data_IF_517044480386
#
_entry.id   IF_517044480386
#
_cell.length_a   1.000
_cell.length_b   1.000
_cell.length_c   1.000
_cell.angle_alpha   90.00
_cell.angle_beta   90.00
_cell.angle_gamma   90.00
#
_symmetry.space_group_name_H-M   'P 1'
#
loop_
_entity.id
_entity.type
_entity.pdbx_description
1 polymer ?
#
# COMPACT_ATOMS: atom_id res chain seq x y z
N UNK A 1 -48.42 -34.43 35.81
CA UNK A 1 -48.61 -34.50 34.53
C UNK A 1 -47.28 -33.40 33.90
N UNK A 2 -46.24 -34.37 33.86
CA UNK A 2 -45.41 -33.43 33.28
C UNK A 2 -44.67 -33.58 32.16
N UNK A 3 -44.71 -32.61 31.12
CA UNK A 3 -44.15 -32.73 29.55
C UNK A 3 -42.72 -32.12 29.42
N UNK A 4 -41.89 -33.34 28.81
CA UNK A 4 -40.74 -32.91 29.07
C UNK A 4 -39.88 -32.41 27.85
N UNK A 5 -38.78 -31.98 27.58
CA UNK A 5 -38.01 -30.96 26.64
C UNK A 5 -37.80 -31.54 25.07
N UNK A 6 -37.54 -30.69 24.45
CA UNK A 6 -36.92 -30.59 22.74
C UNK A 6 -35.55 -31.48 22.78
N UNK A 7 -35.45 -31.91 21.94
CA UNK A 7 -33.93 -32.25 21.47
C UNK A 7 -34.48 -32.70 19.79
N UNK A 8 -33.51 -31.79 19.22
CA UNK A 8 -33.21 -32.42 17.21
C UNK A 8 -31.88 -31.84 16.73
N UNK A 9 -31.61 -33.59 16.63
CA UNK A 9 -30.24 -33.59 16.10
C UNK A 9 -30.07 -32.73 15.14
N UNK A 10 -29.23 -32.41 13.97
CA UNK A 10 -27.49 -33.49 13.99
C UNK A 10 -27.74 -34.08 13.02
N UNK A 11 -26.81 -34.41 11.60
CA UNK A 11 -26.25 -35.08 10.61
C UNK A 11 -26.72 -34.55 9.47
N UNK A 12 -26.63 -34.95 8.25
CA UNK A 12 -25.20 -35.66 7.32
C UNK A 12 -25.00 -34.53 6.32
N UNK A 13 -23.01 -34.94 6.55
CA UNK A 13 -22.41 -34.23 4.96
C UNK A 13 -22.12 -36.16 4.07
N UNK A 14 -22.21 -35.52 2.78
CA UNK A 14 -21.90 -36.85 1.94
C UNK A 14 -20.61 -36.95 1.79
N UNK A 15 -20.39 -38.46 1.30
CA UNK A 15 -18.90 -38.79 1.11
C UNK A 15 -18.73 -38.83 -0.56
N UNK A 16 -17.13 -38.78 -0.40
CA UNK A 16 -16.42 -39.53 -1.73
C UNK A 16 -16.99 -40.31 -2.90
N UNK A 17 -16.09 -40.20 -3.76
CA UNK A 17 -15.74 -41.46 -4.55
C UNK A 17 -14.30 -40.89 -5.24
N UNK A 18 -13.36 -41.70 -5.42
CA UNK A 18 -12.78 -42.23 -6.13
C UNK A 18 -13.02 -43.94 -6.34
N UNK A 19 -12.56 -44.49 -7.37
CA UNK A 19 -11.29 -44.97 -7.94
C UNK A 19 -11.31 -45.20 -9.40
N UNK A 20 -9.85 -45.19 -10.29
CA UNK A 20 -9.89 -46.47 -11.04
C UNK A 20 -7.88 -45.43 -11.83
N UNK A 21 -6.95 -46.85 -11.75
CA UNK A 21 -5.55 -46.69 -12.11
C UNK A 21 -5.80 -46.68 -13.38
N UNK A 22 -4.64 -46.00 -13.91
CA UNK A 22 -3.62 -46.51 -15.06
C UNK A 22 -2.70 -45.55 -15.37
N UNK A 23 -1.27 -46.73 -15.36
CA UNK A 23 -0.08 -46.78 -15.82
C UNK A 23 1.16 -45.37 -15.64
N UNK A 24 2.04 -45.56 -14.79
CA UNK A 24 3.43 -45.13 -14.83
C UNK A 24 4.33 -45.41 -16.07
N UNK A 25 4.39 -44.56 -16.96
CA UNK A 25 5.87 -44.23 -17.64
C UNK A 25 6.28 -43.49 -16.72
N UNK A 26 7.85 -44.18 -16.35
CA UNK A 26 9.05 -43.52 -15.74
C UNK A 26 9.39 -42.33 -16.06
N UNK A 27 10.09 -41.55 -14.79
CA UNK A 27 10.59 -39.77 -15.51
C UNK A 27 11.92 -40.07 -16.27
N UNK A 28 11.10 -39.58 -17.73
CA UNK A 28 11.77 -39.07 -18.86
C UNK A 28 12.70 -37.89 -18.48
N UNK A 29 13.97 -38.01 -17.93
CA UNK A 29 14.80 -36.72 -18.02
C UNK A 29 14.47 -35.42 -19.12
N UNK A 30 13.89 -34.38 -18.54
CA UNK A 30 14.15 -33.42 -19.69
C UNK A 30 14.54 -32.25 -18.29
N UNK A 31 15.63 -31.98 -18.67
CA UNK A 31 16.15 -30.46 -17.71
C UNK A 31 15.37 -29.44 -19.03
N UNK A 32 14.21 -29.08 -18.97
CA UNK A 32 14.25 -27.91 -19.30
C UNK A 32 13.44 -26.59 -18.42
N UNK A 33 14.00 -25.80 -17.54
CA UNK A 33 13.27 -24.81 -16.99
C UNK A 33 11.92 -24.06 -17.74
N UNK A 34 11.16 -23.85 -16.72
CA UNK A 34 9.92 -23.01 -17.62
C UNK A 34 10.31 -21.97 -18.41
N UNK A 35 9.78 -21.96 -19.40
CA UNK A 35 9.37 -20.64 -20.47
C UNK A 35 9.97 -19.56 -19.98
N UNK A 36 10.40 -18.51 -20.32
CA UNK A 36 10.10 -17.32 -19.94
C UNK A 36 8.38 -16.94 -19.16
N UNK A 37 8.05 -17.45 -20.80
CA UNK A 37 6.44 -17.17 -20.57
C UNK A 37 5.66 -17.62 -19.76
N UNK A 38 6.10 -18.90 -18.90
CA UNK A 38 5.46 -19.48 -17.93
C UNK A 38 6.05 -18.49 -16.39
N UNK A 39 6.46 -17.72 -16.20
CA UNK A 39 7.07 -17.05 -14.91
C UNK A 39 5.76 -16.10 -14.89
N UNK A 40 4.97 -16.12 -13.64
CA UNK A 40 3.83 -15.26 -13.60
C UNK A 40 4.28 -13.57 -12.99
N UNK A 41 5.10 -13.64 -12.49
CA UNK A 41 6.04 -12.07 -12.08
C UNK A 41 6.24 -10.84 -13.85
N UNK A 42 6.59 -12.08 -15.22
CA UNK A 42 6.57 -11.57 -16.08
C UNK A 42 5.50 -11.18 -16.85
N UNK A 43 4.80 -11.87 -16.99
CA UNK A 43 3.04 -11.54 -17.44
C UNK A 43 2.58 -10.89 -16.92
N UNK A 44 2.54 -10.64 -15.34
CA UNK A 44 2.25 -9.53 -14.33
C UNK A 44 2.64 -7.66 -14.98
N UNK A 45 4.19 -7.67 -15.67
CA UNK A 45 4.64 -6.67 -15.55
C UNK A 45 4.23 -6.78 -17.48
N UNK A 46 4.33 -7.86 -18.05
CA UNK A 46 3.96 -7.63 -19.68
C UNK A 46 2.03 -6.91 -19.42
N UNK A 47 1.22 -7.53 -18.50
CA UNK A 47 -0.22 -6.63 -18.32
C UNK A 47 0.20 -5.06 -17.92
N UNK A 48 0.87 -4.84 -17.03
CA UNK A 48 1.14 -3.49 -16.47
C UNK A 48 1.49 -2.74 -17.95
N UNK A 49 2.67 -3.32 -18.45
CA UNK A 49 3.11 -2.51 -19.82
C UNK A 49 1.97 -2.23 -21.03
N UNK A 50 0.82 -3.30 -21.24
CA UNK A 50 0.38 -3.70 -22.17
C UNK A 50 -0.76 -2.53 -21.90
N UNK A 51 -1.19 -2.18 -20.09
CA UNK A 51 -2.63 -1.15 -19.60
C UNK A 51 -1.91 -0.14 -20.55
N UNK A 52 -0.81 0.33 -20.47
CA UNK A 52 -0.11 1.50 -20.81
C UNK A 52 -0.04 2.65 -19.49
N UNK A 53 -0.38 2.80 -18.70
CA UNK A 53 -0.55 3.31 -17.31
C UNK A 53 0.26 3.03 -16.64
N UNK A 54 1.32 4.09 -16.11
CA UNK A 54 2.03 3.91 -15.01
C UNK A 54 1.87 2.89 -13.97
N UNK A 55 0.73 3.35 -13.07
CA UNK A 55 -0.08 2.45 -12.07
C UNK A 55 0.44 0.98 -11.70
N UNK A 56 0.05 0.47 -13.09
CA UNK A 56 0.50 -0.99 -12.56
C UNK A 56 2.02 -1.29 -12.33
N UNK A 57 2.95 -0.92 -12.97
CA UNK A 57 3.94 -1.02 -12.91
C UNK A 57 5.03 -0.33 -11.76
N UNK A 58 4.51 0.52 -11.30
CA UNK A 58 4.95 1.85 -9.88
C UNK A 58 4.46 0.46 -8.70
N UNK A 59 3.14 -0.05 -8.93
CA UNK A 59 2.92 -1.14 -7.53
C UNK A 59 3.86 -2.50 -7.82
N UNK A 60 4.10 -3.01 -8.83
CA UNK A 60 5.04 -4.31 -8.66
C UNK A 60 6.47 -3.36 -8.40
N UNK A 61 6.80 -2.63 -8.77
CA UNK A 61 7.98 -1.77 -8.09
C UNK A 61 7.95 -1.86 -6.63
N UNK A 62 6.64 -0.90 -5.72
CA UNK A 62 6.62 -0.56 -4.58
C UNK A 62 6.46 -2.07 -3.51
N UNK A 63 5.92 -2.62 -4.56
CA UNK A 63 5.68 -4.47 -3.82
C UNK A 63 7.35 -5.30 -3.52
N UNK A 64 8.03 -5.12 -4.18
CA UNK A 64 9.36 -5.35 -4.52
C UNK A 64 10.57 -4.94 -3.40
N UNK A 65 10.17 -3.06 -3.35
CA UNK A 65 10.99 -2.34 -2.82
C UNK A 65 10.48 -2.69 -0.92
N UNK A 66 9.22 -3.04 -1.09
CA UNK A 66 8.44 -2.82 0.26
C UNK A 66 9.38 -4.87 0.89
N UNK A 67 9.31 -5.62 0.14
CA UNK A 67 9.74 -6.91 0.57
C UNK A 67 11.27 -6.90 1.09
N UNK A 68 12.07 -6.06 0.02
CA UNK A 68 13.57 -6.03 0.75
C UNK A 68 13.75 -5.07 1.97
N UNK A 69 12.85 -4.07 1.78
CA UNK A 69 12.96 -3.03 3.34
C UNK A 69 12.10 -3.80 4.13
N UNK A 70 11.64 -4.39 4.40
CA UNK A 70 10.76 -4.95 5.44
C UNK A 70 11.82 -6.14 6.02
N UNK A 71 13.06 -7.01 5.10
CA UNK A 71 13.84 -8.07 5.39
C UNK A 71 14.49 -7.28 6.24
N UNK A 72 15.23 -6.07 6.48
CA UNK A 72 16.26 -5.04 6.47
C UNK A 72 15.68 -4.85 8.08
N UNK A 73 14.40 -5.05 8.33
CA UNK A 73 13.65 -4.05 9.77
C UNK A 73 13.69 -4.90 10.84
N UNK A 74 14.42 -3.43 12.35
CA UNK A 74 14.75 -4.80 13.37
C UNK A 74 13.78 -5.25 14.20
N UNK A 75 13.65 -6.62 14.15
CA UNK A 75 12.67 -7.35 15.48
C UNK A 75 12.31 -7.04 16.58
N UNK A 76 11.63 -7.00 16.82
CA UNK A 76 10.91 -6.92 18.68
C UNK A 76 11.48 -8.04 18.83
N UNK A 77 12.32 -8.02 20.36
CA UNK A 77 12.70 -9.67 20.54
C UNK A 77 12.09 -10.33 21.71
N UNK A 78 10.34 -9.91 21.66
CA UNK A 78 9.44 -10.10 22.40
C UNK A 78 8.04 -10.66 21.51
N UNK A 79 8.65 -10.88 20.44
CA UNK A 79 7.49 -11.27 19.33
C UNK A 79 7.95 -12.28 18.20
N UNK A 80 9.25 -12.66 18.14
CA UNK A 80 9.52 -13.90 17.35
C UNK A 80 8.93 -14.97 18.04
N UNK A 81 8.07 -15.47 16.99
CA UNK A 81 7.24 -17.17 17.35
C UNK A 81 8.73 -18.24 17.25
N UNK A 82 8.84 -18.85 17.80
CA UNK A 82 10.16 -19.94 17.50
C UNK A 82 10.25 -20.46 16.29
N UNK A 83 10.66 -20.20 15.25
CA UNK A 83 10.52 -21.01 14.06
C UNK A 83 9.98 -20.03 12.98
N UNK A 84 9.49 -18.67 12.82
CA UNK A 84 9.17 -18.10 11.81
C UNK A 84 10.51 -17.57 10.56
N UNK A 85 10.38 -18.29 9.62
CA UNK A 85 11.33 -17.96 8.49
C UNK A 85 10.60 -17.03 8.01
N UNK A 86 10.46 -16.24 7.92
CA UNK A 86 10.58 -14.72 7.12
C UNK A 86 11.21 -14.92 5.61
N UNK A 87 10.39 -15.03 4.46
CA UNK A 87 10.97 -14.54 3.48
C UNK A 87 12.45 -13.74 3.16
N UNK A 88 13.64 -14.05 2.88
CA UNK A 88 15.02 -13.08 2.77
C UNK A 88 14.73 -12.14 1.89
N UNK A 89 13.87 -11.87 0.78
CA UNK A 89 13.89 -11.36 -0.42
C UNK A 89 14.83 -9.75 0.21
N UNK A 90 16.36 -9.64 -0.33
CA UNK A 90 16.81 -8.67 0.09
C UNK A 90 17.02 -7.91 -1.22
N UNK A 91 17.50 -6.76 -1.06
CA UNK A 91 17.87 -5.53 -2.26
C UNK A 91 19.11 -6.49 -3.09
N UNK A 92 20.09 -7.01 -2.83
CA UNK A 92 20.91 -8.11 -3.75
C UNK A 92 20.09 -8.81 -4.55
N UNK A 93 19.53 -9.62 -3.73
CA UNK A 93 18.68 -10.65 -4.67
C UNK A 93 17.99 -10.65 -5.61
N UNK A 94 17.31 -9.09 -5.26
CA UNK A 94 16.01 -8.82 -6.38
C UNK A 94 17.30 -8.53 -7.80
N UNK A 95 18.33 -7.15 -7.19
CA UNK A 95 19.20 -6.95 -8.48
C UNK A 95 19.55 -8.26 -8.83
N UNK A 96 20.28 -9.26 -8.18
CA UNK A 96 20.97 -10.25 -9.02
C UNK A 96 19.58 -10.99 -9.90
N UNK A 97 18.52 -11.31 -9.39
CA UNK A 97 17.56 -11.82 -10.19
C UNK A 97 16.85 -11.10 -11.26
N UNK A 98 16.83 -9.88 -11.22
CA UNK A 98 16.49 -8.95 -12.71
C UNK A 98 17.64 -8.86 -13.79
N UNK A 99 19.06 -8.83 -13.03
CA UNK A 99 20.47 -8.66 -13.34
C UNK A 99 20.71 -10.14 -14.76
N UNK A 100 19.89 -11.07 -13.92
CA UNK A 100 20.33 -13.01 -14.31
C UNK A 100 20.33 -12.55 -15.65
N UNK A 101 18.96 -12.02 -16.31
CA UNK A 101 18.26 -12.54 -17.72
C UNK A 101 17.77 -11.09 -17.98
N UNK A 102 18.31 -9.83 -19.11
CA UNK A 102 17.91 -8.93 -19.99
C UNK A 102 17.15 -9.13 -20.68
N UNK A 103 15.38 -8.71 -20.23
CA UNK A 103 14.23 -8.80 -20.85
C UNK A 103 13.82 -7.41 -21.14
N UNK A 104 12.79 -7.19 -21.67
CA UNK A 104 12.03 -5.82 -21.66
C UNK A 104 11.02 -5.77 -20.21
N UNK A 105 10.92 -6.66 -19.62
CA UNK A 105 9.94 -6.87 -18.25
C UNK A 105 10.86 -6.23 -17.56
N UNK A 106 11.63 -7.20 -17.00
CA UNK A 106 13.00 -6.61 -16.45
C UNK A 106 13.59 -5.59 -16.43
N UNK A 107 13.95 -4.93 -17.68
CA UNK A 107 14.07 -3.55 -17.76
C UNK A 107 13.03 -2.89 -17.53
N UNK A 108 11.96 -2.91 -17.59
CA UNK A 108 10.54 -2.05 -17.36
C UNK A 108 10.48 -1.88 -15.62
N UNK A 109 10.68 -3.16 -15.47
CA UNK A 109 11.23 -3.51 -13.49
C UNK A 109 12.02 -2.45 -12.90
N UNK A 110 13.12 -2.48 -13.44
CA UNK A 110 14.18 -1.74 -13.26
C UNK A 110 14.19 -0.44 -13.18
N UNK A 111 13.25 0.09 -14.23
CA UNK A 111 12.77 1.52 -14.20
C UNK A 111 11.73 2.40 -13.07
N UNK A 112 10.77 1.18 -12.31
CA UNK A 112 10.21 1.37 -11.64
C UNK A 112 11.09 1.05 -10.31
N UNK A 113 12.10 0.56 -9.93
CA UNK A 113 12.48 0.08 -8.77
C UNK A 113 13.23 1.19 -7.87
N UNK A 114 14.36 1.99 -9.14
CA UNK A 114 15.29 3.16 -9.11
C UNK A 114 14.55 3.75 -8.08
N UNK A 115 13.61 3.93 -8.24
CA UNK A 115 12.70 5.26 -7.61
C UNK A 115 12.29 4.92 -6.24
N UNK A 116 12.39 3.83 -5.52
CA UNK A 116 12.34 3.37 -4.74
C UNK A 116 13.61 2.77 -3.74
N UNK A 117 14.56 2.30 -4.26
CA UNK A 117 15.63 2.16 -4.03
C UNK A 117 16.34 3.01 -3.21
N UNK A 118 16.88 2.14 -2.02
CA UNK A 118 17.92 3.36 -1.14
C UNK A 118 19.39 3.31 -1.50
N UNK A 119 20.32 4.43 -1.22
CA UNK A 119 21.75 3.73 -1.41
C UNK A 119 22.05 2.72 -0.96
N UNK A 120 22.62 1.99 -1.45
CA UNK A 120 23.59 2.39 -2.77
C UNK A 120 22.48 1.81 -4.02
N UNK A 121 21.82 1.03 -3.45
CA UNK A 121 21.17 -0.10 -4.61
C UNK A 121 20.02 1.26 -5.98
N UNK A 122 20.48 2.37 -5.67
CA UNK A 122 19.89 3.40 -6.20
C UNK A 122 20.65 3.14 -7.51
N UNK A 123 21.75 3.30 -7.52
CA UNK A 123 23.45 3.41 -8.04
C UNK A 123 23.81 1.93 -9.13
N UNK A 124 23.63 1.02 -7.76
CA UNK A 124 23.52 -0.39 -8.73
C UNK A 124 22.06 -0.55 -10.34
N UNK A 125 21.37 0.21 -9.48
CA UNK A 125 20.52 0.15 -10.87
C UNK A 125 20.19 0.36 -11.66
N UNK A 126 20.87 1.99 -11.55
CA UNK A 126 21.28 2.96 -12.68
C UNK A 126 22.33 2.22 -13.54
N UNK A 127 23.02 2.25 -13.11
CA UNK A 127 24.26 1.04 -13.34
C UNK A 127 23.54 0.07 -14.25
N UNK A 128 22.78 -0.70 -14.45
CA UNK A 128 22.65 -2.29 -14.49
C UNK A 128 21.82 -1.33 -15.94
N UNK A 129 20.31 -0.57 -15.88
CA UNK A 129 19.83 0.17 -16.47
C UNK A 129 20.79 0.70 -18.04
N UNK A 130 21.92 1.10 -17.91
CA UNK A 130 22.58 1.47 -18.84
C UNK A 130 23.54 0.74 -19.38
N UNK A 131 22.86 -0.82 -19.31
CA UNK A 131 23.89 -1.64 -19.94
C UNK A 131 22.52 -2.07 -20.89
N UNK A 132 21.39 -1.64 -20.30
CA UNK A 132 19.92 -2.10 -21.12
C UNK A 132 19.23 -1.30 -22.16
N UNK A 133 19.96 0.04 -21.86
CA UNK A 133 19.79 1.18 -23.40
C UNK A 133 19.09 0.57 -24.43
N UNK A 134 19.38 -0.77 -25.27
CA UNK A 134 18.91 -1.04 -26.24
C UNK A 134 17.55 -1.91 -26.67
N UNK A 135 16.85 -1.95 -25.19
CA UNK A 135 15.25 -3.01 -25.02
C UNK A 135 14.55 -1.43 -25.67
N UNK A 136 13.47 -1.84 -26.93
CA UNK A 136 12.52 -1.02 -26.90
C UNK A 136 11.79 -1.16 -25.42
N UNK A 137 11.10 -0.24 -24.93
CA UNK A 137 10.45 -0.12 -24.11
C UNK A 137 9.29 1.16 -24.81
N UNK A 138 7.79 1.41 -23.99
CA UNK A 138 7.71 1.77 -24.18
C UNK A 138 7.94 3.35 -23.53
N UNK A 139 7.80 4.68 -23.93
CA UNK A 139 8.20 5.96 -24.16
C UNK A 139 8.27 6.29 -22.59
N UNK A 140 6.59 5.99 -22.03
CA UNK A 140 6.58 6.19 -20.37
C UNK A 140 7.19 5.68 -19.67
N UNK A 141 7.90 4.47 -19.93
CA UNK A 141 8.17 3.75 -18.77
C UNK A 141 9.64 4.66 -18.63
N UNK A 142 10.41 4.97 -19.70
CA UNK A 142 11.35 6.00 -19.11
C UNK A 142 11.50 7.32 -19.04
N UNK A 143 10.30 7.67 -18.67
CA UNK A 143 9.63 9.22 -17.96
C UNK A 143 8.74 9.02 -16.44
N UNK A 144 9.13 7.66 -15.70
CA UNK A 144 8.55 7.51 -14.92
C UNK A 144 8.52 8.63 -13.82
N UNK A 145 9.67 8.91 -13.51
CA UNK A 145 9.73 10.26 -12.39
C UNK A 145 9.56 11.71 -12.79
N UNK A 146 9.17 11.75 -14.39
CA UNK A 146 8.60 13.28 -14.77
C UNK A 146 7.07 13.21 -14.30
N UNK A 147 6.38 13.37 -13.30
CA UNK A 147 5.25 13.36 -12.02
C UNK A 147 5.69 15.04 -11.60
N UNK A 148 4.29 15.33 -12.22
CA UNK A 148 4.29 16.67 -10.75
C UNK A 148 2.90 16.05 -9.87
N UNK A 149 2.52 16.66 -8.74
CA UNK A 149 1.92 16.88 -7.90
C UNK A 149 1.07 17.81 -8.53
N UNK A 150 -0.32 17.69 -8.78
CA UNK A 150 -1.48 18.88 -9.18
C UNK A 150 -1.86 19.43 -8.54
N UNK A 151 -2.37 18.48 -7.55
CA UNK A 151 -3.89 18.82 -6.33
C UNK A 151 -3.32 18.27 -5.34
N UNK A 152 -3.55 19.11 -3.48
CA UNK A 152 -3.09 18.54 -2.53
C UNK A 152 -4.51 18.35 -1.44
N UNK A 153 -5.37 17.54 -1.13
CA UNK A 153 -6.64 17.99 -0.29
C UNK A 153 -6.69 16.85 0.87
N UNK A 154 -7.39 17.59 1.62
CA UNK A 154 -7.54 16.57 2.91
C UNK A 154 -8.94 16.61 3.00
N UNK A 155 -9.83 15.57 3.45
CA UNK A 155 -10.51 15.19 4.03
C UNK A 155 -10.98 14.88 5.65
N UNK A 156 -11.19 15.30 6.37
CA UNK A 156 -11.44 15.07 7.51
C UNK A 156 -12.66 14.64 8.22
N UNK A 157 -12.70 13.65 8.95
CA UNK A 157 -14.01 13.09 9.38
C UNK A 157 -14.82 13.60 10.58
N UNK A 158 -16.02 13.80 11.17
CA UNK A 158 -16.31 14.73 11.96
C UNK A 158 -15.84 14.95 12.94
N UNK A 159 -15.52 13.54 13.54
CA UNK A 159 -15.03 13.68 14.77
C UNK A 159 -13.21 14.05 14.64
N UNK A 160 -12.79 14.42 13.76
CA UNK A 160 -11.34 14.11 13.74
C UNK A 160 -10.07 13.44 14.53
N UNK A 161 -10.86 12.23 14.33
CA UNK A 161 -10.49 10.87 14.36
C UNK A 161 -9.39 10.27 13.33
N UNK A 162 -9.78 10.12 11.88
CA UNK A 162 -9.73 10.29 10.79
C UNK A 162 -9.26 11.15 9.69
N UNK A 163 -8.37 11.22 9.08
CA UNK A 163 -7.85 12.19 7.81
C UNK A 163 -7.83 11.07 6.53
N UNK A 164 -7.97 11.79 5.48
CA UNK A 164 -7.61 11.24 4.28
C UNK A 164 -6.66 12.42 3.82
N UNK A 165 -5.64 11.96 3.25
CA UNK A 165 -4.65 13.15 2.40
C UNK A 165 -4.64 12.40 0.96
N UNK A 166 -4.91 13.06 -0.13
CA UNK A 166 -5.47 12.82 -1.60
C UNK A 166 -4.42 13.21 -2.26
N UNK A 167 -3.76 12.93 -3.03
CA UNK A 167 -2.76 13.16 -3.82
C UNK A 167 -3.23 13.46 -5.48
N UNK A 168 -3.45 14.38 -6.21
CA UNK A 168 -3.37 13.92 -7.63
C UNK A 168 -2.29 14.10 -8.60
N UNK A 169 -1.87 13.14 -9.16
CA UNK A 169 -0.50 12.93 -9.72
C UNK A 169 -0.89 13.08 -11.49
N UNK A 170 0.36 13.94 -12.24
CA UNK A 170 -0.08 13.92 -13.83
C UNK A 170 1.59 13.68 -14.21
N UNK A 171 1.75 12.90 -15.14
CA UNK A 171 3.12 12.37 -16.00
C UNK A 171 3.06 13.91 -17.35
N UNK A 172 4.19 13.98 -17.35
CA UNK A 172 4.60 14.55 -18.72
C UNK A 172 4.10 13.90 -19.98
N UNK A 173 3.48 12.26 -20.35
CA UNK A 173 2.83 11.98 -20.94
C UNK A 173 1.23 12.05 -20.90
N UNK A 174 0.66 13.04 -19.96
CA UNK A 174 -0.75 12.99 -19.46
C UNK A 174 -1.57 12.11 -18.89
N UNK A 175 -0.71 11.04 -18.66
CA UNK A 175 -1.62 10.01 -17.64
C UNK A 175 -1.97 10.80 -15.99
N UNK A 176 -2.60 10.21 -15.47
CA UNK A 176 -3.26 11.10 -13.98
C UNK A 176 -3.65 9.79 -13.10
N UNK A 177 -3.27 10.02 -11.96
CA UNK A 177 -3.46 8.52 -10.75
C UNK A 177 -3.80 10.13 -9.81
N UNK A 178 -4.71 9.35 -8.85
CA UNK A 178 -4.90 10.20 -7.78
C UNK A 178 -4.83 8.86 -6.79
N UNK A 179 -4.01 9.40 -5.75
CA UNK A 179 -3.60 8.85 -4.51
C UNK A 179 -4.14 9.09 -3.18
N UNK A 180 -5.19 8.06 -2.43
CA UNK A 180 -5.42 8.26 -0.96
C UNK A 180 -4.85 7.64 0.22
N UNK A 181 -4.72 8.16 1.14
CA UNK A 181 -3.76 8.00 2.31
C UNK A 181 -4.73 8.33 3.56
N UNK A 182 -5.53 7.44 4.28
CA UNK A 182 -6.25 7.56 5.17
C UNK A 182 -5.22 7.21 6.68
N UNK A 183 -4.80 8.10 7.14
CA UNK A 183 -3.94 8.39 8.43
C UNK A 183 -5.43 8.52 9.30
N UNK A 184 -5.31 7.44 10.48
CA UNK A 184 -6.12 7.13 11.92
C UNK A 184 -5.64 7.72 13.19
N UNK A 185 -6.27 8.65 13.45
CA UNK A 185 -5.62 9.24 14.94
C UNK A 185 -5.66 8.83 15.99
N UNK A 186 -6.78 7.64 15.98
CA UNK A 186 -6.90 6.95 17.55
C UNK A 186 -5.71 6.09 17.78
N UNK A 187 -5.10 5.70 16.52
CA UNK A 187 -3.92 4.69 16.71
C UNK A 187 -2.59 6.08 16.70
N UNK A 188 -2.43 6.99 16.82
CA UNK A 188 -1.37 7.53 16.87
C UNK A 188 -1.00 8.22 15.41
N UNK A 189 -2.04 8.83 14.45
CA UNK A 189 -1.83 9.24 13.56
C UNK A 189 -1.06 8.37 12.51
N UNK A 190 -1.06 7.08 12.53
CA UNK A 190 -0.60 6.25 11.57
C UNK A 190 -1.11 6.26 10.31
N UNK A 191 -0.71 5.70 8.93
CA UNK A 191 -1.13 5.09 7.75
C UNK A 191 -1.60 4.18 8.17
N UNK A 192 -3.17 4.12 8.11
CA UNK A 192 -3.79 2.57 8.34
C UNK A 192 -4.44 2.01 7.00
N UNK A 193 -4.50 2.75 5.51
CA UNK A 193 -5.09 2.38 4.33
C UNK A 193 -4.05 3.51 3.33
N UNK A 194 -3.93 2.78 1.94
CA UNK A 194 -3.70 3.05 1.15
C UNK A 194 -4.91 3.16 -0.20
N UNK A 195 -5.41 3.98 -1.09
CA UNK A 195 -6.06 3.33 -2.27
C UNK A 195 -5.47 4.21 -3.00
N UNK A 196 -5.25 3.96 -4.65
CA UNK A 196 -4.92 4.22 -6.00
C UNK A 196 -6.31 3.95 -7.05
N UNK A 197 -7.05 5.27 -7.90
CA UNK A 197 -7.69 5.33 -8.67
C UNK A 197 -7.09 6.24 -9.81
N UNK A 198 -7.39 5.44 -11.07
CA UNK A 198 -6.87 5.99 -12.05
C UNK A 198 -7.92 7.23 -12.19
N UNK A 199 -7.10 8.56 -12.85
CA UNK A 199 -8.25 10.08 -13.04
C UNK A 199 -7.58 10.93 -11.82
N UNK A 200 -8.90 12.31 -12.25
CA UNK A 200 -8.21 13.88 -11.73
C UNK A 200 -9.06 13.27 -9.87
N UNK A 201 -8.52 13.73 -9.15
CA UNK A 201 -8.26 14.17 -7.86
C UNK A 201 -9.96 14.53 -7.51
N UNK A 202 -10.65 15.60 -8.12
CA UNK A 202 -11.54 16.43 -8.28
C UNK A 202 -12.96 14.65 -8.19
N UNK A 203 -12.50 14.00 -8.96
CA UNK A 203 -13.64 12.85 -9.77
C UNK A 203 -13.50 11.87 -8.14
N UNK A 204 -12.44 11.56 -7.66
CA UNK A 204 -11.75 10.47 -6.52
C UNK A 204 -12.45 11.18 -5.57
N UNK A 205 -12.40 12.59 -5.10
CA UNK A 205 -13.02 13.54 -3.91
C UNK A 205 -14.24 13.39 -4.04
N UNK A 206 -15.49 13.77 -5.32
CA UNK A 206 -16.50 13.74 -5.11
C UNK A 206 -17.21 11.72 -4.96
N UNK A 207 -16.30 10.91 -5.18
CA UNK A 207 -16.94 9.28 -4.49
C UNK A 207 -16.42 9.57 -2.84
N UNK A 208 -15.34 10.29 -2.21
CA UNK A 208 -15.61 10.05 -0.86
C UNK A 208 -16.87 11.61 -0.39
N UNK A 209 -17.07 12.23 -0.68
CA UNK A 209 -17.76 13.19 -0.36
C UNK A 209 -19.32 12.56 -0.38
N UNK A 210 -19.61 11.33 -1.22
CA UNK A 210 -20.79 11.22 -1.42
C UNK A 210 -21.48 10.48 -0.48
N UNK A 211 -19.86 9.32 -0.01
CA UNK A 211 -19.97 8.38 1.36
C UNK A 211 -19.62 8.70 2.81
N UNK A 212 -19.11 10.61 2.35
CA UNK A 212 -18.53 11.02 4.38
C UNK A 212 -19.85 11.37 4.85
N UNK A 213 -19.51 10.87 6.08
CA UNK A 213 -20.73 11.25 7.27
C UNK A 213 -21.23 12.91 7.19
N UNK A 214 -22.26 12.88 7.82
CA UNK A 214 -22.91 14.69 7.63
C UNK A 214 -21.86 15.39 9.05
N UNK A 215 -21.12 16.19 8.34
CA UNK A 215 -20.05 17.23 9.29
C UNK A 215 -19.02 17.21 9.14
N UNK A 216 -18.14 15.99 8.03
CA UNK A 216 -16.96 15.82 7.83
C UNK A 216 -16.66 17.08 6.53
N UNK A 217 -15.27 17.81 6.19
CA UNK A 217 -14.89 18.61 5.95
C UNK A 217 -13.94 17.99 4.96
N UNK A 218 -13.70 18.92 3.74
CA UNK A 218 -13.02 18.81 2.91
C UNK A 218 -12.48 20.08 1.98
N UNK A 219 -10.91 20.36 1.74
CA UNK A 219 -10.24 21.16 1.67
C UNK A 219 -8.79 21.30 1.05
N UNK A 220 -8.42 22.35 0.14
CA UNK A 220 -7.21 21.87 -0.48
C UNK A 220 -5.98 22.10 1.23
N UNK A 221 -5.55 22.37 1.15
CA UNK A 221 -3.70 22.39 2.05
C UNK A 221 -2.81 22.38 1.02
N UNK A 222 -1.84 23.49 2.18
CA UNK A 222 -0.63 23.41 1.60
C UNK A 222 -0.09 22.05 1.34
N UNK A 223 0.96 22.28 0.11
CA UNK A 223 1.76 20.63 -0.04
C UNK A 223 2.85 20.24 0.47
N UNK A 224 3.30 21.26 0.99
CA UNK A 224 4.42 21.40 2.24
C UNK A 224 4.24 20.67 3.67
N UNK A 225 2.73 20.88 4.19
CA UNK A 225 2.30 20.22 5.21
C UNK A 225 1.88 19.11 4.83
N UNK A 226 1.04 18.89 3.78
CA UNK A 226 0.87 17.21 3.52
C UNK A 226 2.08 16.60 4.07
N UNK A 227 3.14 16.98 2.90
CA UNK A 227 4.37 16.12 2.79
C UNK A 227 4.78 15.31 4.61
N UNK A 228 4.52 16.48 5.32
CA UNK A 228 5.14 16.41 6.37
C UNK A 228 4.66 15.39 7.20
N UNK A 229 2.92 15.67 7.17
CA UNK A 229 2.23 14.57 7.47
C UNK A 229 2.22 12.89 7.27
N UNK A 230 2.35 13.32 5.64
CA UNK A 230 2.68 11.80 5.19
C UNK A 230 3.80 11.30 5.95
N UNK A 231 4.97 11.92 5.98
CA UNK A 231 6.59 11.49 6.30
C UNK A 231 6.43 11.24 8.04
N UNK A 232 5.44 11.78 8.91
CA UNK A 232 5.37 11.42 10.01
C UNK A 232 4.31 10.38 10.04
N UNK A 233 3.40 10.17 9.58
CA UNK A 233 2.35 8.60 9.48
C UNK A 233 3.14 7.53 8.97
N UNK A 234 3.85 7.35 8.25
CA UNK A 234 4.84 6.38 7.84
C UNK A 234 5.72 6.20 9.04
N UNK A 235 6.68 7.29 9.18
CA UNK A 235 7.31 7.12 10.43
C UNK A 235 6.46 6.69 11.58
N UNK A 236 5.53 6.67 12.26
CA UNK A 236 4.58 6.40 13.15
C UNK A 236 4.59 4.59 12.80
N UNK A 237 4.03 4.81 11.79
CA UNK A 237 3.23 3.06 11.43
C UNK A 237 4.82 2.36 11.88
N UNK A 238 5.86 2.68 11.14
CA UNK A 238 7.16 1.86 10.72
C UNK A 238 7.98 1.61 12.72
N UNK A 239 7.02 2.53 13.70
CA UNK A 239 7.39 2.24 14.50
C UNK A 239 6.34 1.29 16.06
N UNK A 240 5.39 1.21 15.18
CA UNK A 240 4.18 0.82 15.48
C UNK A 240 4.40 -1.10 15.82
N UNK A 241 4.11 -1.27 16.80
CA UNK A 241 4.05 -2.89 17.22
C UNK A 241 2.47 -3.71 17.65
N UNK A 242 2.39 -4.49 17.33
CA UNK A 242 1.87 -5.36 15.96
C UNK A 242 1.63 -4.15 14.76
N UNK A 243 2.55 -3.77 13.65
CA UNK A 243 2.36 -3.51 12.52
C UNK A 243 0.60 -3.16 11.86
N UNK A 244 0.53 -2.40 11.70
CA UNK A 244 -1.38 -2.14 11.01
C UNK A 244 -1.42 -2.26 9.57
N UNK A 245 -1.95 -3.52 9.41
CA UNK A 245 -1.86 -3.76 7.80
C UNK A 245 -3.73 -3.51 6.97
N UNK A 246 -3.35 -3.59 6.10
CA UNK A 246 -4.43 -3.27 4.65
C UNK A 246 -3.78 -4.29 3.72
N UNK A 247 -4.62 -4.39 2.67
CA UNK A 247 -4.65 -5.31 1.57
C UNK A 247 -3.33 -3.92 0.86
N UNK A 248 -3.35 -2.93 0.34
CA UNK A 248 -2.44 -2.24 -0.04
C UNK A 248 -1.56 -1.45 0.80
N UNK A 249 -1.96 -1.48 2.05
CA UNK A 249 -0.41 -1.49 3.40
C UNK A 249 -0.15 -2.55 3.62
N UNK A 250 1.53 -2.64 3.73
CA UNK A 250 2.56 -1.46 3.51
C UNK A 250 3.34 -1.45 2.13
N UNK A 251 2.78 -2.50 1.23
CA UNK A 251 2.94 -2.68 -0.26
C UNK A 251 3.34 -1.35 -1.13
N UNK A 252 1.85 -0.48 -0.29
CA UNK A 252 2.66 0.66 -1.40
C UNK A 252 3.13 1.59 -0.42
N UNK A 253 4.03 1.65 0.34
CA UNK A 253 4.81 2.09 1.26
C UNK A 253 5.89 3.52 0.64
N UNK A 254 6.78 2.41 -0.35
CA UNK A 254 7.56 2.98 -1.51
C UNK A 254 7.21 3.91 -2.24
N UNK A 255 6.17 3.54 -2.72
CA UNK A 255 5.05 4.51 -3.96
C UNK A 255 4.62 5.42 -2.84
N UNK A 256 4.27 5.87 -1.99
CA UNK A 256 3.96 6.74 -0.93
C UNK A 256 4.94 7.52 -0.61
N UNK A 257 6.22 7.21 -0.15
CA UNK A 257 7.62 7.98 0.18
C UNK A 257 7.50 8.42 -1.06
N UNK A 258 8.04 7.87 -2.31
CA UNK A 258 8.60 8.55 -3.40
C UNK A 258 7.84 9.66 -3.76
N UNK A 259 6.36 9.50 -3.72
CA UNK A 259 5.15 10.50 -4.21
C UNK A 259 5.89 11.90 -2.99
N UNK A 260 5.71 11.28 -2.27
CA UNK A 260 5.64 12.46 -0.39
C UNK A 260 7.08 13.38 -1.07
N UNK A 261 8.21 12.96 -1.65
CA UNK A 261 9.49 13.00 -1.89
C UNK A 261 8.97 14.24 -2.95
N UNK A 262 8.35 14.26 -4.12
CA UNK A 262 7.76 14.96 -4.76
C UNK A 262 7.23 16.50 -4.18
N UNK A 263 6.84 16.44 -3.64
CA UNK A 263 6.41 17.77 -2.28
C UNK A 263 7.24 18.67 -2.18
N UNK A 264 7.04 19.55 -1.85
CA UNK A 264 8.20 21.03 -0.72
C UNK A 264 8.34 20.09 0.57
N UNK A 265 9.66 20.70 0.70
CA UNK A 265 9.98 20.12 2.21
C UNK A 265 9.48 21.72 2.80
N UNK A 266 9.53 21.44 4.38
CA UNK A 266 9.38 22.74 4.89
C UNK A 266 7.67 23.02 5.69
N UNK A 267 6.93 21.91 5.67
CA UNK A 267 5.61 21.98 5.78
C UNK A 267 5.64 21.81 7.56
N UNK A 268 4.40 21.55 8.36
CA UNK A 268 4.13 22.42 9.58
C UNK A 268 3.10 21.21 9.61
N UNK A 269 3.51 20.66 10.97
CA UNK A 269 2.57 19.28 11.65
C UNK A 269 1.19 20.17 12.13
N UNK A 270 -0.05 19.65 12.13
CA UNK A 270 -1.06 20.45 12.67
C UNK A 270 -0.88 19.91 14.08
N UNK A 271 -1.08 20.93 14.67
CA UNK A 271 -0.83 20.96 16.99
C UNK A 271 -2.25 20.26 16.91
N UNK A 272 -2.59 19.40 17.69
CA UNK A 272 -3.29 19.13 18.42
C UNK A 272 -3.45 19.80 19.73
N UNK A 273 -4.52 20.80 19.44
CA UNK A 273 -4.81 21.61 20.76
C UNK A 273 -5.66 20.53 21.88
N UNK A 274 -4.63 20.05 23.03
CA UNK A 274 -5.41 19.68 24.55
C UNK A 274 -6.70 20.30 24.82
N UNK A 275 -7.70 19.42 24.68
CA UNK A 275 -8.84 20.44 25.42
C UNK A 275 -8.58 20.84 26.67
N UNK A 276 -8.94 21.92 27.29
CA UNK A 276 -8.66 22.29 28.58
C UNK A 276 -9.68 21.52 29.65
N UNK A 277 -9.83 21.34 30.70
CA UNK A 277 -10.51 20.99 31.69
C UNK A 277 -12.03 21.58 31.88
N UNK A 278 -11.59 22.89 31.60
CA UNK A 278 -13.00 23.41 31.55
C UNK A 278 -13.98 23.03 30.12
N UNK A 279 -13.34 22.58 28.75
CA UNK A 279 -13.92 22.53 27.51
C UNK A 279 -14.48 20.55 27.94
N UNK A 280 -13.77 19.84 28.70
CA UNK A 280 -13.54 18.52 28.79
C UNK A 280 -14.70 18.64 29.81
N UNK A 281 -14.95 19.07 30.78
CA UNK A 281 -15.99 18.97 31.87
C UNK A 281 -17.32 19.26 30.99
N UNK A 282 -17.37 20.29 30.46
CA UNK A 282 -18.39 20.56 29.78
C UNK A 282 -19.47 19.87 28.80
N UNK A 283 -17.77 19.03 28.03
CA UNK A 283 -18.35 17.79 26.90
C UNK A 283 -19.15 16.70 27.55
N UNK A 284 -18.23 16.27 28.60
CA UNK A 284 -18.71 15.50 30.05
C UNK A 284 -20.26 15.84 30.63
N UNK A 285 -20.45 16.85 30.62
CA UNK A 285 -21.69 17.41 31.18
C UNK A 285 -22.70 17.08 30.42
N UNK A 286 -22.55 17.60 28.98
CA UNK A 286 -23.21 17.85 27.64
C UNK A 286 -23.54 16.34 27.38
N UNK A 287 -22.79 15.32 27.73
CA UNK A 287 -22.56 13.97 27.09
C UNK A 287 -24.10 13.45 28.24
N UNK A 288 -23.51 13.63 29.33
CA UNK A 288 -24.60 12.96 30.07
C UNK A 288 -26.00 13.39 30.64
N UNK A 289 -25.74 14.86 29.98
CA UNK A 289 -27.27 15.98 29.69
C UNK A 289 -27.79 15.14 28.47
N UNK A 290 -27.36 14.24 27.63
CA UNK A 290 -28.20 14.15 26.33
C UNK A 290 -28.73 13.01 26.66
N UNK A 291 -30.09 12.52 25.81
CA UNK A 291 -30.69 11.30 25.76
C UNK A 291 -29.65 9.71 25.71
N UNK A 292 -28.55 10.13 24.90
CA UNK A 292 -27.59 8.34 25.06
C UNK A 292 -26.89 8.64 26.31
N UNK A 293 -27.22 10.00 27.29
CA UNK A 293 -26.04 9.59 28.83
C UNK A 293 -26.73 9.16 29.66
N UNK A 294 -28.13 9.06 29.20
CA UNK A 294 -28.71 8.31 30.44
C UNK A 294 -28.87 7.21 31.45
N UNK A 295 -28.03 6.11 30.36
CA UNK A 295 -27.28 4.91 31.19
C UNK A 295 -26.18 5.07 31.70
N UNK A 296 -25.35 6.46 31.66
CA UNK A 296 -23.66 6.52 32.52
C UNK A 296 -24.41 7.67 33.44
N UNK A 297 -25.42 7.98 34.00
CA UNK A 297 -25.91 8.60 35.05
C UNK A 297 -25.79 7.89 36.32
#
# INVERSE_FOLDING_TARGET
MSRPKKRRGGRVTPKQTRPRNWDDPGPTSHRGGPAPDELPLLAEIREALSAGHPLGLLALGSTFAELATDAERPRSMLSDEPGSERPQVTWEMIVDMLSATALPETTALLHALVLFAPPPWDSHLRVELEQRRLHQLPGWVRTLDEVEVTQVWEQVDVLGDGENILLGLRWSTGDELTVVLYIDHNIGGLIKDFISGLGDAEEILTMFEAEAEAGSSQRRIDPADARARIESAVQRWSMTWPPVLSDEWPVARPLVQWVASKLPEGGVMPTREELSDEDRDRLIDSFLGSPDGDSFR
#
